data_IF_944354533279
#
_entry.id   IF_944354533279
#
_cell.length_a   1.000
_cell.length_b   1.000
_cell.length_c   1.000
_cell.angle_alpha   90.00
_cell.angle_beta   90.00
_cell.angle_gamma   90.00
#
_symmetry.space_group_name_H-M   'P 1'
#
loop_
_entity.id
_entity.type
_entity.pdbx_description
1 polymer ?
#
# COMPACT_ATOMS: atom_id res chain seq x y z
N UNK A 1 -14.81 -28.79 -51.96
CA UNK A 1 -16.12 -28.14 -51.13
C UNK A 1 -15.84 -27.47 -49.68
N UNK A 2 -15.51 -26.18 -49.69
CA UNK A 2 -15.30 -25.30 -48.70
C UNK A 2 -15.60 -25.55 -47.33
N UNK A 3 -15.00 -25.95 -46.19
CA UNK A 3 -15.87 -25.64 -45.04
C UNK A 3 -15.02 -24.12 -44.48
N UNK A 4 -16.21 -22.97 -44.29
CA UNK A 4 -15.91 -21.75 -43.59
C UNK A 4 -15.23 -21.90 -42.06
N UNK A 5 -14.08 -20.96 -42.19
CA UNK A 5 -13.69 -20.82 -40.87
C UNK A 5 -14.28 -19.90 -39.87
N UNK A 6 -15.13 -19.95 -38.97
CA UNK A 6 -15.90 -19.19 -38.04
C UNK A 6 -14.52 -18.60 -37.00
N UNK A 7 -13.92 -17.24 -37.50
CA UNK A 7 -13.04 -16.95 -36.88
C UNK A 7 -13.92 -16.05 -35.35
N UNK A 8 -13.85 -16.42 -34.33
CA UNK A 8 -14.28 -16.36 -33.13
C UNK A 8 -13.37 -15.04 -32.36
N UNK A 9 -14.20 -13.99 -33.21
CA UNK A 9 -13.51 -12.38 -32.50
C UNK A 9 -13.37 -12.25 -31.20
N UNK A 10 -12.68 -13.05 -30.21
CA UNK A 10 -12.29 -12.64 -28.76
C UNK A 10 -12.48 -11.10 -29.02
N UNK A 11 -13.66 -10.62 -28.78
CA UNK A 11 -13.03 -9.09 -28.47
C UNK A 11 -12.20 -8.90 -27.16
N UNK A 12 -11.25 -8.22 -27.00
CA UNK A 12 -10.81 -8.25 -25.50
C UNK A 12 -11.18 -6.95 -25.19
N UNK A 13 -12.13 -6.87 -24.19
CA UNK A 13 -12.42 -5.73 -23.46
C UNK A 13 -11.51 -5.37 -22.33
N UNK A 14 -10.93 -4.44 -23.04
CA UNK A 14 -10.21 -3.78 -22.03
C UNK A 14 -10.67 -2.90 -21.22
N UNK A 15 -10.60 -3.54 -19.44
CA UNK A 15 -11.17 -2.53 -18.13
C UNK A 15 -10.24 -1.88 -18.06
N UNK A 16 -10.46 -0.52 -18.35
CA UNK A 16 -10.11 0.55 -18.19
C UNK A 16 -10.29 0.92 -16.56
N UNK A 17 -9.69 0.21 -15.81
CA UNK A 17 -9.32 0.98 -14.43
C UNK A 17 -9.36 2.36 -14.33
N UNK A 18 -10.48 3.53 -13.81
CA UNK A 18 -10.38 4.32 -13.55
C UNK A 18 -9.75 5.21 -13.02
N UNK A 19 -8.54 5.73 -13.49
CA UNK A 19 -7.31 6.38 -12.50
C UNK A 19 -8.13 7.20 -11.74
N UNK A 20 -8.50 7.74 -10.70
CA UNK A 20 -8.95 8.76 -10.24
C UNK A 20 -7.59 9.70 -10.03
N UNK A 21 -7.34 10.73 -10.82
CA UNK A 21 -6.31 11.92 -9.98
C UNK A 21 -6.29 12.17 -8.47
N UNK A 22 -5.27 11.78 -7.52
CA UNK A 22 -4.84 12.13 -6.63
C UNK A 22 -4.62 13.22 -6.11
N UNK A 23 -4.73 14.11 -5.44
CA UNK A 23 -4.07 15.59 -4.81
C UNK A 23 -2.54 15.10 -3.57
N UNK A 24 -1.78 15.33 -4.93
CA UNK A 24 -0.12 14.52 -4.41
C UNK A 24 0.03 16.01 -3.05
N UNK A 25 -0.31 17.09 -3.29
CA UNK A 25 -0.40 18.06 -2.04
C UNK A 25 -0.40 18.05 -1.02
N UNK A 26 -1.99 17.24 -1.23
CA UNK A 26 -2.85 16.52 0.17
C UNK A 26 -1.99 15.48 0.87
N UNK A 27 -1.57 14.71 -0.25
CA UNK A 27 -0.50 13.33 0.07
C UNK A 27 0.76 14.12 1.02
N UNK A 28 1.37 15.17 0.51
CA UNK A 28 2.30 15.98 0.99
C UNK A 28 2.29 16.29 2.61
N UNK A 29 1.43 16.99 2.32
CA UNK A 29 0.61 17.16 3.80
C UNK A 29 0.51 16.33 5.03
N UNK A 30 -0.29 15.12 4.39
CA UNK A 30 -0.68 13.88 5.22
C UNK A 30 1.21 13.08 5.94
N UNK A 31 2.00 13.29 4.99
CA UNK A 31 3.15 12.22 5.12
C UNK A 31 4.10 13.20 6.51
N UNK A 32 2.94 14.09 6.87
CA UNK A 32 3.67 15.12 7.88
C UNK A 32 3.40 13.87 9.51
N UNK A 33 2.14 13.57 9.23
CA UNK A 33 2.03 12.67 10.17
C UNK A 33 2.84 10.80 10.36
N UNK A 34 4.18 10.88 9.16
CA UNK A 34 4.71 9.43 9.05
C UNK A 34 6.28 9.51 9.09
N UNK A 35 6.26 10.95 9.12
CA UNK A 35 7.79 11.03 8.21
C UNK A 35 8.94 11.17 9.24
N UNK A 36 8.22 11.39 10.48
CA UNK A 36 8.99 11.31 12.20
C UNK A 36 9.48 9.55 12.50
N UNK A 37 9.03 9.21 11.66
CA UNK A 37 9.21 7.73 11.84
C UNK A 37 9.93 6.89 10.28
N UNK A 38 9.39 7.23 9.95
CA UNK A 38 9.35 6.63 7.94
C UNK A 38 10.20 7.88 7.16
N UNK A 39 11.16 7.27 6.17
CA UNK A 39 11.91 7.64 5.14
C UNK A 39 11.27 7.22 3.87
N UNK A 40 11.81 7.85 3.02
CA UNK A 40 10.88 7.79 1.62
C UNK A 40 12.27 7.91 0.94
N UNK A 41 12.72 7.83 -0.50
CA UNK A 41 13.30 8.46 -1.39
C UNK A 41 14.47 7.67 -1.09
N UNK A 42 15.78 8.71 -2.20
CA UNK A 42 17.65 8.44 -2.04
C UNK A 42 17.84 8.02 -1.08
N UNK A 43 18.54 6.99 -0.61
CA UNK A 43 19.12 6.58 0.73
C UNK A 43 18.35 6.75 1.83
N UNK A 44 16.97 6.46 1.53
CA UNK A 44 16.08 6.32 3.06
C UNK A 44 16.70 4.93 3.89
N UNK A 45 16.30 5.37 5.32
CA UNK A 45 17.30 4.77 6.09
C UNK A 45 15.80 4.01 7.22
N UNK A 46 15.97 2.89 7.86
CA UNK A 46 14.98 2.47 9.21
C UNK A 46 15.37 3.47 10.08
N UNK A 47 14.09 3.73 10.34
CA UNK A 47 14.32 4.35 11.93
C UNK A 47 13.48 4.14 13.23
N UNK A 48 12.14 4.47 13.48
CA UNK A 48 11.20 4.07 14.45
C UNK A 48 10.29 3.36 13.44
N UNK A 49 10.06 3.34 12.28
CA UNK A 49 9.11 2.68 11.19
C UNK A 49 10.77 2.28 10.49
N UNK A 50 10.08 1.36 9.78
CA UNK A 50 11.18 0.62 8.26
C UNK A 50 10.69 2.13 7.46
N UNK A 51 11.87 1.72 6.28
CA UNK A 51 11.58 3.09 5.30
C UNK A 51 10.54 2.21 4.09
N UNK A 52 9.61 3.25 3.46
CA UNK A 52 8.74 2.62 2.54
C UNK A 52 8.50 2.88 1.06
N UNK A 53 10.03 2.98 0.52
CA UNK A 53 10.24 2.78 -0.54
C UNK A 53 9.77 1.35 -0.98
N UNK A 54 9.00 1.52 -2.30
CA UNK A 54 8.58 -0.10 -3.07
C UNK A 54 7.80 -0.37 -1.72
N UNK A 55 6.62 0.25 -1.23
CA UNK A 55 5.76 -0.34 -0.40
C UNK A 55 4.88 -1.08 -1.36
N UNK A 56 4.62 -0.85 -2.12
CA UNK A 56 3.39 -1.73 -2.77
C UNK A 56 3.57 -2.63 -3.86
N UNK A 57 2.82 -3.53 -3.57
CA UNK A 57 3.63 -5.32 -4.21
C UNK A 57 4.58 -5.80 -3.04
N UNK A 58 4.58 -4.85 -1.74
CA UNK A 58 5.77 -5.90 -1.02
C UNK A 58 4.93 -7.01 0.33
N UNK A 59 5.84 -7.58 0.56
CA UNK A 59 5.15 -8.36 1.82
C UNK A 59 5.10 -7.91 3.28
N UNK A 60 4.45 -7.98 4.20
CA UNK A 60 4.69 -7.31 5.67
C UNK A 60 5.79 -7.94 6.13
N UNK A 61 6.51 -7.20 6.92
CA UNK A 61 7.73 -8.07 7.43
C UNK A 61 8.92 -8.35 6.97
N UNK A 62 9.23 -7.31 5.34
CA UNK A 62 10.22 -7.74 4.55
C UNK A 62 11.32 -6.55 4.29
N UNK A 63 11.28 -5.36 4.88
CA UNK A 63 12.34 -4.34 5.15
C UNK A 63 13.56 -5.03 5.48
N UNK A 64 14.51 -5.43 5.00
CA UNK A 64 16.05 -5.87 5.74
C UNK A 64 16.49 -4.29 6.63
N UNK A 65 16.65 -5.28 7.52
CA UNK A 65 17.95 -5.06 9.07
C UNK A 65 17.10 -4.21 9.88
N UNK A 66 15.09 -4.10 9.40
CA UNK A 66 14.12 -3.32 10.36
C UNK A 66 13.63 -4.52 11.31
N UNK A 67 13.76 -4.23 12.46
CA UNK A 67 13.07 -5.62 13.45
C UNK A 67 11.89 -5.53 13.85
N UNK A 68 10.84 -5.94 12.81
CA UNK A 68 9.35 -6.30 13.30
C UNK A 68 8.86 -6.75 13.79
N UNK A 69 7.87 -6.21 15.01
CA UNK A 69 6.48 -6.84 15.68
C UNK A 69 6.43 -9.10 14.87
N UNK A 70 6.23 -9.25 15.79
CA UNK A 70 5.90 -10.97 15.02
C UNK A 70 4.56 -10.79 14.65
N UNK A 71 3.35 -9.97 15.20
CA UNK A 71 2.17 -9.84 14.30
C UNK A 71 2.52 -8.81 13.00
N UNK A 72 3.29 -8.26 12.78
CA UNK A 72 3.31 -7.36 11.12
C UNK A 72 4.10 -8.91 10.94
N UNK A 73 5.01 -9.36 11.41
CA UNK A 73 5.81 -10.87 10.60
C UNK A 73 4.83 -11.68 9.92
N UNK A 74 4.08 -12.08 10.82
CA UNK A 74 3.13 -13.31 10.71
C UNK A 74 1.57 -12.68 9.68
N UNK A 75 1.15 -11.28 9.53
CA UNK A 75 0.55 -11.05 9.19
C UNK A 75 0.09 -11.10 7.85
N UNK A 76 0.84 -11.52 6.86
CA UNK A 76 1.10 -12.35 5.46
C UNK A 76 0.52 -11.57 4.60
N UNK A 77 0.44 -10.07 4.36
CA UNK A 77 -0.31 -9.22 3.75
C UNK A 77 0.57 -8.98 2.57
N UNK A 78 0.39 -8.98 1.45
CA UNK A 78 1.15 -7.78 0.57
C UNK A 78 0.20 -6.33 0.00
N UNK A 79 1.09 -5.69 0.69
CA UNK A 79 0.64 -4.14 0.46
C UNK A 79 0.38 -3.45 -1.25
N UNK A 80 -1.30 -3.19 -1.26
CA UNK A 80 -1.57 -2.66 -2.19
C UNK A 80 -2.71 -1.15 -1.73
N UNK A 81 -2.73 -0.33 -2.68
CA UNK A 81 -3.25 0.92 -2.24
C UNK A 81 -4.45 0.95 -1.37
N UNK A 82 -5.66 -0.38 -1.48
CA UNK A 82 -6.73 -0.57 -0.91
C UNK A 82 -6.55 -1.11 0.75
N UNK A 83 -5.75 -2.05 0.78
CA UNK A 83 -4.84 -2.49 2.50
C UNK A 83 -4.38 -1.42 2.70
N UNK A 84 -3.50 -1.00 2.16
CA UNK A 84 -2.86 0.34 2.72
C UNK A 84 -3.43 1.47 3.52
N UNK A 85 -4.73 1.89 2.55
CA UNK A 85 -5.82 2.83 2.61
C UNK A 85 -6.65 2.28 4.30
N UNK A 86 -6.86 0.92 4.32
CA UNK A 86 -7.44 0.22 5.82
C UNK A 86 -6.70 0.12 6.49
N UNK A 87 -5.20 0.18 6.52
CA UNK A 87 -3.85 -0.16 7.44
C UNK A 87 -4.26 0.93 8.25
N UNK A 88 -4.05 2.14 7.24
CA UNK A 88 -3.72 3.76 8.26
C UNK A 88 -4.84 4.05 8.76
N UNK A 89 -6.16 3.85 8.44
CA UNK A 89 -7.62 3.66 9.31
C UNK A 89 -7.26 3.36 10.24
N UNK A 90 -6.64 2.37 11.09
CA UNK A 90 -6.29 2.01 12.20
C UNK A 90 -5.34 0.64 12.47
N UNK A 91 -4.15 0.82 12.24
CA UNK A 91 -3.07 -0.16 12.44
C UNK A 91 -2.87 -1.37 13.12
N UNK A 92 -3.59 -0.89 14.46
CA UNK A 92 -4.07 -1.88 15.23
C UNK A 92 -4.88 -2.65 15.50
N UNK A 93 -6.00 -2.58 14.39
CA UNK A 93 -7.06 -3.63 14.55
C UNK A 93 -6.60 -3.67 13.11
N UNK A 94 -6.17 -3.61 12.38
CA UNK A 94 -6.12 -4.01 11.14
C UNK A 94 -4.60 -5.16 11.35
N UNK A 95 -3.46 -4.99 12.45
CA UNK A 95 -2.50 -6.08 12.35
C UNK A 95 -2.60 -6.03 14.03
N UNK A 96 -3.39 -6.48 14.80
CA UNK A 96 -3.26 -6.23 16.02
C UNK A 96 -1.95 -6.89 16.88
N UNK A 97 -1.43 -6.28 17.62
CA UNK A 97 -0.03 -5.94 18.18
C UNK A 97 1.34 -6.00 17.30
N UNK A 98 1.00 -4.99 16.38
CA UNK A 98 1.62 -4.11 15.58
C UNK A 98 2.38 -3.36 16.27
N UNK A 99 3.64 -2.80 16.67
CA UNK A 99 4.37 -2.42 17.41
C UNK A 99 4.63 -0.85 16.79
N UNK A 100 3.87 -0.35 15.53
CA UNK A 100 3.27 1.00 15.04
C UNK A 100 1.96 1.51 15.98
N UNK A 101 3.25 2.87 16.62
CA UNK A 101 2.06 3.73 17.48
C UNK A 101 1.43 4.91 16.85
N UNK A 102 0.26 4.52 16.18
CA UNK A 102 -0.72 5.40 15.65
C UNK A 102 -2.09 5.57 15.57
N UNK A 103 -2.50 6.80 15.57
CA UNK A 103 -3.97 6.84 16.18
C UNK A 103 -5.10 6.55 14.89
N UNK A 104 -3.80 6.67 13.44
CA UNK A 104 -5.25 6.75 12.26
C UNK A 104 -5.31 7.80 11.94
N UNK A 105 -5.78 7.51 10.44
CA UNK A 105 -6.40 8.63 9.65
C UNK A 105 -7.91 8.32 9.44
N UNK A 106 -8.35 9.11 10.02
CA UNK A 106 -10.22 8.81 10.09
C UNK A 106 -10.92 9.88 8.64
N UNK A 107 -10.39 10.61 7.98
CA UNK A 107 -10.70 11.31 7.10
C UNK A 107 -10.61 10.13 6.04
N UNK A 108 -11.62 9.90 5.36
CA UNK A 108 -11.12 9.16 3.67
C UNK A 108 -10.99 9.98 2.82
N UNK A 109 -10.88 11.34 2.93
CA UNK A 109 -10.33 12.69 2.09
C UNK A 109 -9.10 12.50 2.52
N UNK A 110 -8.58 12.22 3.14
CA UNK A 110 -7.00 12.21 3.64
C UNK A 110 -5.93 10.65 3.27
N UNK A 111 -6.66 9.69 3.21
CA UNK A 111 -6.63 8.99 2.47
C UNK A 111 -6.43 8.41 1.31
N UNK A 112 -7.33 9.39 0.33
CA UNK A 112 -7.84 8.79 -0.98
C UNK A 112 -6.90 9.70 -1.41
#
# INVERSE_FOLDING_TARGET
>A
MKLPVVAAAFAAAFLTTSARAQDISAGERSWNKCRACHQIGEGAKNLVGPQLNGLFGRHTGAVEGYSYSTANKAANITWDEAVFAEYIKDPKAKIPGTKMVFAGIKNDKEIA
#
